data_IF_705298458897
#
_entry.id   IF_705298458897
#
_cell.length_a   1.000
_cell.length_b   1.000
_cell.length_c   1.000
_cell.angle_alpha   90.00
_cell.angle_beta   90.00
_cell.angle_gamma   90.00
#
_symmetry.space_group_name_H-M   'P 1'
#
loop_
_entity.id
_entity.type
_entity.pdbx_description
1 polymer ?
#
# COMPACT_ATOMS: atom_id res chain seq x y z
N UNK A 1 -6.25 -5.34 -1.39
CA UNK A 1 -5.43 -7.02 -0.41
C UNK A 1 -6.91 -7.31 0.23
N UNK A 2 -6.60 -8.70 1.25
CA UNK A 2 -7.83 -9.39 1.83
C UNK A 2 -7.70 -8.79 2.80
N UNK A 3 -8.30 -8.27 3.81
CA UNK A 3 -8.01 -7.33 5.51
C UNK A 3 -9.35 -7.25 5.87
N UNK A 4 -8.98 -6.96 7.48
CA UNK A 4 -10.00 -7.12 8.18
C UNK A 4 -11.13 -5.76 7.91
N UNK A 5 -12.27 -5.96 8.29
CA UNK A 5 -13.12 -4.97 8.04
C UNK A 5 -12.92 -3.64 8.37
N UNK A 6 -12.87 -2.11 8.34
CA UNK A 6 -12.83 -1.20 8.87
C UNK A 6 -13.42 -0.91 10.31
N UNK A 7 -14.36 -1.37 10.63
CA UNK A 7 -15.00 -1.47 12.46
C UNK A 7 -14.48 -2.74 12.23
N UNK A 8 -13.12 -3.65 11.92
CA UNK A 8 -13.21 -4.62 12.82
C UNK A 8 -12.42 -4.26 14.10
N UNK A 9 -12.77 -5.25 15.20
CA UNK A 9 -11.98 -4.53 16.57
C UNK A 9 -10.91 -5.42 16.52
N UNK A 10 -10.97 -6.37 16.18
CA UNK A 10 -9.58 -7.49 15.92
C UNK A 10 -8.80 -7.25 15.11
N UNK A 11 -7.54 -7.49 15.96
CA UNK A 11 -6.47 -7.14 14.93
C UNK A 11 -5.73 -7.95 14.78
N UNK A 12 -5.02 -7.44 13.11
CA UNK A 12 -4.10 -8.66 12.45
C UNK A 12 -3.21 -7.75 12.26
N UNK A 13 -1.85 -9.02 12.56
CA UNK A 13 -0.29 -9.21 11.70
C UNK A 13 -0.50 -8.45 10.00
N UNK A 14 0.43 -7.97 9.67
CA UNK A 14 0.95 -7.82 8.01
C UNK A 14 0.88 -9.13 7.60
N UNK A 15 1.35 -10.01 8.12
CA UNK A 15 2.05 -11.64 7.64
C UNK A 15 0.81 -11.98 7.76
N UNK A 16 -0.67 -11.94 8.83
CA UNK A 16 -2.11 -12.68 8.43
C UNK A 16 -2.91 -12.03 7.09
N UNK A 17 -2.43 -10.85 7.04
CA UNK A 17 -3.03 -10.12 5.74
C UNK A 17 -2.44 -10.51 4.63
N UNK A 18 -0.69 -10.66 4.52
CA UNK A 18 -0.38 -11.35 3.50
C UNK A 18 -0.73 -12.83 3.21
N UNK A 19 -1.03 -13.69 4.26
CA UNK A 19 -1.23 -15.43 3.75
C UNK A 19 -2.74 -14.92 3.67
N UNK A 20 -3.11 -13.99 4.07
CA UNK A 20 -4.65 -13.95 3.34
C UNK A 20 -4.98 -13.74 2.22
N UNK A 21 -4.20 -12.83 1.51
CA UNK A 21 -3.97 -12.21 0.35
C UNK A 21 -3.74 -12.92 -0.63
N UNK A 22 -2.75 -13.87 -0.42
CA UNK A 22 -2.16 -14.95 -1.37
C UNK A 22 -2.18 -16.30 -1.23
N UNK A 23 -3.27 -16.45 -0.46
CA UNK A 23 -3.86 -17.96 -0.22
C UNK A 23 -5.17 -17.30 -1.17
N UNK A 24 -5.91 -16.16 -0.93
CA UNK A 24 -6.92 -16.06 -2.17
C UNK A 24 -6.68 -16.41 -3.63
N UNK A 25 -5.34 -15.29 -3.95
CA UNK A 25 -5.39 -15.33 -5.19
C UNK A 25 -4.28 -16.83 -5.40
N UNK A 26 -3.62 -17.42 -4.78
CA UNK A 26 -3.46 -18.85 -5.27
C UNK A 26 -4.41 -19.90 -5.65
N UNK A 27 -6.07 -19.25 -4.85
CA UNK A 27 -7.30 -20.12 -5.09
C UNK A 27 -7.93 -19.59 -6.16
N UNK A 28 -8.18 -18.79 -6.64
CA UNK A 28 -8.36 -18.29 -7.58
C UNK A 28 -7.81 -17.74 -8.96
N UNK A 29 -6.45 -17.14 -9.05
CA UNK A 29 -6.52 -16.68 -10.19
C UNK A 29 -5.25 -17.38 -11.54
N UNK A 30 -5.60 -17.99 -12.39
CA UNK A 30 -4.75 -18.58 -13.01
C UNK A 30 -2.91 -18.30 -13.16
N UNK A 31 -2.16 -18.71 -12.92
CA UNK A 31 -0.80 -18.54 -13.47
C UNK A 31 -0.34 -17.34 -14.88
N UNK A 32 -1.25 -17.50 -15.77
CA UNK A 32 -1.55 -16.62 -17.26
C UNK A 32 -1.68 -15.34 -16.97
N UNK A 33 -2.15 -15.20 -15.92
CA UNK A 33 -1.78 -13.33 -15.44
C UNK A 33 -0.69 -12.97 -15.31
N UNK A 34 -0.20 -12.09 -16.00
CA UNK A 34 1.18 -11.99 -16.34
C UNK A 34 1.74 -11.08 -14.27
N UNK A 35 0.48 -10.00 -13.96
CA UNK A 35 0.61 -9.88 -12.78
C UNK A 35 -0.84 -8.61 -12.06
N UNK A 36 -0.96 -8.49 -10.75
CA UNK A 36 -1.64 -8.41 -9.17
C UNK A 36 -1.19 -6.55 -9.33
N UNK A 37 -2.26 -5.62 -9.79
CA UNK A 37 -1.80 -4.58 -9.38
C UNK A 37 -2.91 -3.93 -7.80
N UNK A 38 -2.50 -4.01 -6.74
CA UNK A 38 -3.49 -3.88 -5.73
C UNK A 38 -3.98 -2.69 -5.74
N UNK A 39 -5.00 -1.80 -5.58
CA UNK A 39 -5.28 -0.98 -4.87
C UNK A 39 -5.20 -0.65 -3.12
N UNK A 40 -4.79 0.44 -2.96
CA UNK A 40 -4.41 0.82 -1.55
C UNK A 40 -6.29 0.60 -0.42
N UNK A 41 -6.99 1.15 -1.14
CA UNK A 41 -8.60 1.53 -0.84
C UNK A 41 -7.92 2.65 0.66
N UNK A 42 -8.79 2.34 1.90
CA UNK A 42 -8.90 2.92 2.94
C UNK A 42 -7.45 3.33 3.96
N UNK A 43 -6.48 2.00 3.63
CA UNK A 43 -5.17 1.98 3.89
C UNK A 43 -4.56 3.11 3.78
N UNK A 44 -3.40 3.93 5.23
CA UNK A 44 -2.50 4.90 5.08
C UNK A 44 -1.49 4.27 4.04
N UNK A 45 -0.35 5.43 3.60
CA UNK A 45 0.51 5.23 3.03
C UNK A 45 1.63 4.49 3.41
N UNK A 46 1.42 4.52 4.73
CA UNK A 46 2.76 3.39 5.14
C UNK A 46 2.21 2.10 5.57
N UNK A 47 0.92 1.87 5.42
CA UNK A 47 0.25 0.86 6.01
C UNK A 47 0.38 -0.27 4.61
N UNK A 48 -0.08 0.75 3.48
CA UNK A 48 -0.59 0.38 2.08
C UNK A 48 1.02 -0.70 1.35
N UNK A 49 2.30 0.04 2.08
CA UNK A 49 3.62 0.17 1.95
C UNK A 49 3.99 -1.15 2.27
N UNK A 50 3.89 -1.38 4.06
CA UNK A 50 4.07 -2.31 4.66
C UNK A 50 3.49 -4.04 4.62
N UNK A 51 2.03 -3.64 4.08
CA UNK A 51 1.31 -4.92 3.62
C UNK A 51 1.47 -5.37 2.05
N UNK A 52 2.03 -4.59 1.36
CA UNK A 52 2.53 -4.84 -0.42
C UNK A 52 3.76 -5.77 0.52
N UNK A 53 4.44 -5.33 1.20
CA UNK A 53 5.87 -5.69 1.50
C UNK A 53 6.07 -7.12 2.04
N UNK A 54 5.02 -7.06 2.90
CA UNK A 54 4.16 -8.77 3.79
C UNK A 54 3.79 -9.83 2.53
N UNK A 55 3.30 -9.06 1.42
CA UNK A 55 2.69 -10.17 0.28
C UNK A 55 3.60 -10.40 0.29
N UNK A 56 5.12 -9.63 -0.57
CA UNK A 56 6.15 -10.21 -1.28
C UNK A 56 6.83 -11.15 -0.49
N UNK A 57 6.78 -10.66 0.72
CA UNK A 57 7.84 -11.85 1.53
C UNK A 57 6.77 -13.04 1.98
N UNK A 58 5.92 -13.41 1.99
CA UNK A 58 4.64 -14.31 2.05
C UNK A 58 5.81 -15.75 1.14
N UNK A 59 5.96 -16.61 2.42
CA UNK A 59 6.58 -17.84 1.92
C UNK A 59 6.03 -18.70 0.78
N UNK A 60 4.92 -18.30 0.39
CA UNK A 60 3.70 -19.46 -0.55
C UNK A 60 4.34 -18.97 -2.13
N UNK A 61 4.55 -19.96 -2.72
CA UNK A 61 4.51 -19.83 -4.49
C UNK A 61 3.38 -18.08 -5.11
N UNK A 62 4.19 -17.68 -5.72
CA UNK A 62 3.16 -16.34 -6.43
C UNK A 62 3.92 -16.31 -7.49
N UNK A 63 2.80 -17.17 -8.97
CA UNK A 63 3.31 -16.76 -9.92
C UNK A 63 2.99 -15.93 -10.76
N UNK A 64 2.60 -14.54 -10.00
CA UNK A 64 2.34 -13.29 -10.59
C UNK A 64 3.39 -11.94 -10.34
N UNK A 65 3.57 -11.36 -10.88
CA UNK A 65 4.06 -9.75 -9.97
C UNK A 65 3.01 -9.95 -9.45
N UNK A 66 3.76 -9.05 -8.00
CA UNK A 66 2.64 -8.53 -7.33
C UNK A 66 2.79 -7.09 -6.58
N UNK A 67 2.50 -6.12 -7.10
CA UNK A 67 2.53 -4.74 -7.42
C UNK A 67 1.40 -3.83 -6.89
N UNK A 68 1.74 -2.58 -7.03
CA UNK A 68 0.72 -1.55 -6.59
C UNK A 68 0.20 -0.60 -7.60
N UNK A 69 -1.58 -0.44 -7.65
CA UNK A 69 -2.11 0.54 -8.25
C UNK A 69 -2.53 1.92 -7.35
N UNK A 70 -2.11 2.47 -7.02
CA UNK A 70 -2.20 3.51 -5.98
C UNK A 70 -2.47 4.83 -6.44
N UNK A 71 -3.59 5.24 -5.57
CA UNK A 71 -4.29 6.97 -5.82
C UNK A 71 -3.59 7.16 -3.97
N UNK A 72 -4.44 7.27 -3.25
CA UNK A 72 -4.25 8.23 -2.18
C UNK A 72 -3.01 7.55 -1.31
N UNK A 73 -2.35 6.06 -1.40
CA UNK A 73 -1.33 6.02 -0.94
C UNK A 73 -0.23 5.98 -1.45
N UNK A 74 0.05 6.80 -2.76
CA UNK A 74 0.93 7.49 -3.30
C UNK A 74 0.89 9.41 -3.10
N UNK A 75 -0.71 10.05 -2.79
CA UNK A 75 -0.41 11.31 -3.24
C UNK A 75 -0.47 11.90 -2.10
N UNK A 76 -1.22 11.11 -0.88
CA UNK A 76 -1.90 12.11 0.24
C UNK A 76 -0.93 12.39 1.06
N UNK A 77 0.68 12.49 1.40
CA UNK A 77 1.59 13.57 1.58
C UNK A 77 1.83 14.92 0.77
N UNK A 78 2.16 13.99 -0.71
CA UNK A 78 2.31 15.36 -1.36
C UNK A 78 1.27 15.97 -1.63
N UNK A 79 -0.08 16.05 -1.78
CA UNK A 79 -1.19 16.73 -1.95
C UNK A 79 -1.34 17.62 -0.69
N UNK A 80 -1.36 17.05 0.61
CA UNK A 80 -1.01 18.19 1.55
C UNK A 80 0.13 18.92 1.81
N UNK A 81 1.72 18.68 1.18
CA UNK A 81 2.78 19.47 1.30
C UNK A 81 2.64 20.92 0.21
N UNK A 82 1.62 19.74 -0.73
CA UNK A 82 1.22 21.36 -2.14
C UNK A 82 0.40 22.40 -1.27
N UNK A 83 -0.61 21.67 -0.77
CA UNK A 83 -1.42 22.90 -0.39
C UNK A 83 -1.96 23.59 -1.33
N UNK A 84 -2.12 23.39 -2.49
CA UNK A 84 -2.53 24.70 -3.54
C UNK A 84 -1.49 25.73 -3.93
N UNK A 85 -0.21 25.48 -3.50
CA UNK A 85 0.46 26.36 -3.21
C UNK A 85 2.04 26.10 -4.91
N UNK A 86 2.62 27.15 -5.37
CA UNK A 86 3.22 27.20 -6.40
C UNK A 86 4.70 26.96 -5.72
N UNK A 87 4.70 27.45 -4.78
CA UNK A 87 6.49 27.86 -4.08
C UNK A 87 6.43 26.45 -3.57
N UNK A 88 5.67 25.06 -3.37
CA UNK A 88 5.57 24.52 -2.71
C UNK A 88 5.63 22.84 -3.71
N UNK A 89 5.86 23.21 -4.76
CA UNK A 89 5.60 22.18 -5.86
C UNK A 89 6.90 21.19 -5.24
N UNK A 90 7.88 21.84 -5.31
CA UNK A 90 9.33 20.63 -5.18
C UNK A 90 9.43 19.79 -3.67
N UNK A 91 8.39 20.42 -2.89
CA UNK A 91 8.45 19.89 -1.52
C UNK A 91 7.30 18.13 -1.72
N UNK A 92 6.00 18.61 -2.30
CA UNK A 92 5.56 18.06 -2.49
C UNK A 92 6.00 16.66 -3.57
N UNK A 93 6.73 17.40 -4.70
CA UNK A 93 7.42 15.90 -5.24
C UNK A 93 8.45 15.39 -4.50
N UNK A 94 8.71 15.69 -3.83
CA UNK A 94 9.68 15.19 -2.61
C UNK A 94 8.91 14.30 -2.09
N UNK A 95 8.06 14.42 -1.37
CA UNK A 95 6.58 13.66 -0.66
C UNK A 95 6.34 12.39 -1.98
N UNK A 96 5.93 12.92 -3.09
CA UNK A 96 5.60 11.46 -3.59
C UNK A 96 6.35 10.60 -3.90
N UNK A 97 7.68 10.94 -4.69
CA UNK A 97 9.34 10.37 -4.70
C UNK A 97 9.70 9.46 -3.32
N UNK A 98 9.45 9.79 -2.15
CA UNK A 98 9.83 9.21 -1.22
C UNK A 98 8.41 7.75 -1.46
N UNK A 99 7.54 8.22 -1.81
CA UNK A 99 6.22 6.65 -1.40
C UNK A 99 6.30 5.93 -2.66
N UNK A 100 6.90 6.71 -3.84
CA UNK A 100 7.00 5.85 -4.99
C UNK A 100 8.39 4.97 -4.60
N UNK A 101 8.85 5.40 -3.89
CA UNK A 101 10.40 4.11 -3.89
C UNK A 101 10.35 3.04 -2.60
N UNK A 102 9.22 3.86 -1.71
CA UNK A 102 8.73 3.12 -1.14
C UNK A 102 8.45 1.77 -1.38
N UNK A 103 7.25 2.05 -2.17
CA UNK A 103 6.44 0.49 -3.10
C UNK A 103 7.39 0.40 -4.05
N UNK A 104 8.05 0.92 -4.63
CA UNK A 104 9.29 0.04 -5.58
C UNK A 104 10.03 -0.88 -4.80
N UNK A 105 10.24 -1.23 -3.48
CA UNK A 105 10.85 -1.44 -2.52
C UNK A 105 9.64 -2.72 -2.29
N UNK A 106 8.55 -2.27 -2.09
CA UNK A 106 7.92 -3.41 -1.36
C UNK A 106 7.16 -4.43 -2.17
N UNK A 107 7.35 -4.08 -3.78
CA UNK A 107 6.82 -4.94 -4.32
C UNK A 107 8.22 -5.72 -4.79
N UNK A 108 9.02 -5.56 -4.35
CA UNK A 108 9.92 -6.94 -3.98
C UNK A 108 10.48 -7.30 -3.05
N UNK A 109 9.75 -7.06 -1.58
CA UNK A 109 9.77 -7.60 -0.69
C UNK A 109 10.97 -7.05 0.19
N UNK A 110 11.47 -5.93 -0.23
CA UNK A 110 12.33 -5.22 0.35
C UNK A 110 12.28 -3.89 0.91
N UNK A 111 10.86 -3.40 1.06
CA UNK A 111 11.09 -2.28 2.04
C UNK A 111 11.02 -2.39 3.66
N UNK A 112 12.03 -1.97 3.79
CA UNK A 112 11.97 -2.02 5.54
C UNK A 112 11.62 -0.53 6.23
N UNK A 113 10.52 -0.16 6.66
CA UNK A 113 10.01 0.86 7.61
C UNK A 113 10.84 1.31 8.33
N UNK A 114 11.50 2.57 8.20
CA UNK A 114 12.48 3.42 8.82
C UNK A 114 12.24 3.92 10.14
N UNK A 115 10.55 3.72 10.60
CA UNK A 115 10.14 3.78 12.11
C UNK A 115 10.06 5.77 11.88
N UNK A 116 10.40 6.33 11.12
CA UNK A 116 10.57 7.62 10.35
C UNK A 116 9.04 8.39 9.79
N UNK A 117 8.18 7.74 9.09
CA UNK A 117 6.88 7.61 8.39
C UNK A 117 6.46 9.02 9.45
N UNK A 118 6.42 10.10 8.63
CA UNK A 118 5.75 11.53 8.60
C UNK A 118 4.28 11.02 9.33
N UNK A 119 4.26 11.72 10.14
CA UNK A 119 2.48 11.76 10.31
C UNK A 119 1.29 11.58 9.67
N UNK A 120 1.50 12.36 8.38
CA UNK A 120 1.05 11.86 6.98
C UNK A 120 0.84 11.05 6.60
N UNK A 121 1.76 10.25 6.36
CA UNK A 121 1.93 8.83 5.89
C UNK A 121 1.06 8.15 6.71
N UNK A 122 1.08 7.68 8.25
CA UNK A 122 0.77 7.18 8.87
C UNK A 122 -0.97 7.26 9.09
N UNK A 123 -1.46 8.49 8.48
CA UNK A 123 -2.93 8.95 8.69
C UNK A 123 -3.58 7.88 7.70
N UNK A 124 -4.95 7.18 8.44
CA UNK A 124 -5.94 6.08 7.72
C UNK A 124 -6.44 7.37 6.18
N UNK A 125 -6.64 7.04 5.37
CA UNK A 125 -7.14 7.39 4.11
C UNK A 125 -8.24 7.06 3.96
N UNK A 126 -9.20 5.88 4.74
CA UNK A 126 -10.97 6.12 4.40
C UNK A 126 -11.57 7.25 5.03
N UNK A 127 -12.12 7.14 3.47
CA UNK A 127 -13.69 8.42 3.73
C UNK A 127 -14.87 7.56 3.87
N UNK A 128 -15.69 7.92 4.36
CA UNK A 128 -16.91 6.97 4.40
C UNK A 128 -18.01 7.24 3.49
N UNK A 129 -18.76 6.55 2.95
CA UNK A 129 -19.42 6.25 1.74
C UNK A 129 -18.53 6.66 0.07
N UNK A 130 -17.24 6.39 -0.09
CA UNK A 130 -17.00 6.73 -0.83
C UNK A 130 -16.81 5.41 -1.88
N UNK A 131 -17.67 6.13 -3.55
CA UNK A 131 -17.42 5.18 -4.24
C UNK A 131 -16.22 4.98 -5.07
N UNK A 132 -16.04 3.38 -5.21
CA UNK A 132 -14.75 3.29 -5.93
C UNK A 132 -15.06 2.65 -6.90
#
# INVERSE_FOLDING_TARGET
>A
MVTPGHACTQKFSNEEIAMATVTALRRTVPPAVPGITFLSGGQSEEEASINLNAINKCPLLKPWALTFSYGRALQASALKAWGGKKENLKTAQEEYVKRALANSLACQGKYTPSGQAGAAASQSLFISNHAY
#
